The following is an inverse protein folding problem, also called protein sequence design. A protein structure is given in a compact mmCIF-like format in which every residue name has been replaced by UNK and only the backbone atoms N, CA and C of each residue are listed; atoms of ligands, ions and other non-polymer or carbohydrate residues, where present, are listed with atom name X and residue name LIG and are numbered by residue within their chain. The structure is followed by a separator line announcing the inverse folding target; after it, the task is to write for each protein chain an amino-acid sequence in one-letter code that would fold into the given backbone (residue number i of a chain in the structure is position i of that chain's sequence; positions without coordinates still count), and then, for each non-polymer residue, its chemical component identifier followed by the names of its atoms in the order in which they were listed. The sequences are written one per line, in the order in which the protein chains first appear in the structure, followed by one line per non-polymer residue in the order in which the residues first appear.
data_IF_595303814351
#
_entry.id   IF_595303814351
#
_cell.length_a   1.000
_cell.length_b   1.000
_cell.length_c   1.000
_cell.angle_alpha   90.00
_cell.angle_beta   90.00
_cell.angle_gamma   90.00
#
_symmetry.space_group_name_H-M   'P 1'
#
loop_
_entity.id
_entity.type
_entity.pdbx_description
1 polymer ?
#
# COMPACT_ATOMS: atom_id res chain seq x y z
N UNK A 1 25.39 -5.12 -22.24
CA UNK A 1 24.31 -4.66 -23.18
C UNK A 1 23.19 -4.85 -21.76
N UNK A 2 22.39 -4.05 -21.15
CA UNK A 2 21.40 -4.26 -20.26
C UNK A 2 20.28 -5.02 -21.00
N UNK A 3 20.92 -6.32 -20.56
CA UNK A 3 19.60 -7.03 -20.84
C UNK A 3 18.18 -6.97 -19.81
N UNK A 4 17.44 -6.07 -20.11
CA UNK A 4 16.02 -5.72 -19.94
C UNK A 4 15.22 -7.11 -20.89
N UNK A 5 15.08 -8.00 -20.45
CA UNK A 5 14.60 -9.37 -20.63
C UNK A 5 13.37 -8.68 -21.19
N UNK A 6 13.23 -9.19 -22.54
CA UNK A 6 11.97 -9.42 -22.94
C UNK A 6 9.84 -9.61 -22.44
N UNK A 7 9.73 -8.58 -21.35
CA UNK A 7 8.84 -8.38 -21.07
C UNK A 7 7.64 -9.69 -21.67
N UNK A 8 7.38 -10.46 -21.28
CA UNK A 8 5.65 -10.65 -20.70
C UNK A 8 5.87 -12.47 -19.88
N UNK A 9 5.24 -11.58 -18.80
CA UNK A 9 3.61 -12.60 -18.42
C UNK A 9 2.61 -11.34 -17.82
N UNK A 10 2.16 -10.45 -18.91
CA UNK A 10 1.38 -9.38 -17.88
C UNK A 10 0.14 -10.00 -17.31
N UNK A 11 -0.17 -11.20 -17.75
CA UNK A 11 -1.15 -11.65 -17.19
C UNK A 11 -0.91 -12.54 -15.89
N UNK A 12 0.45 -13.20 -15.49
CA UNK A 12 0.89 -13.37 -14.51
C UNK A 12 1.15 -12.52 -13.22
N UNK A 13 1.70 -11.16 -13.97
CA UNK A 13 2.08 -9.81 -13.01
C UNK A 13 0.23 -9.07 -12.27
N UNK A 14 -0.66 -9.56 -13.64
CA UNK A 14 -2.10 -8.84 -12.95
C UNK A 14 -2.85 -9.80 -12.18
N UNK A 15 -2.47 -11.01 -12.45
CA UNK A 15 -3.38 -11.59 -11.42
C UNK A 15 -2.23 -12.03 -9.94
N UNK A 16 -0.99 -11.77 -9.90
CA UNK A 16 -0.67 -11.37 -8.41
C UNK A 16 -1.08 -10.00 -8.35
N UNK A 17 -0.82 -8.33 -8.75
CA UNK A 17 -1.42 -7.35 -8.26
C UNK A 17 -3.35 -7.34 -7.87
N UNK A 18 -4.03 -8.32 -8.91
CA UNK A 18 -5.51 -8.12 -8.25
C UNK A 18 -5.37 -9.43 -6.97
N UNK A 19 -4.73 -10.29 -6.83
CA UNK A 19 -4.88 -10.96 -5.75
C UNK A 19 -4.02 -10.50 -4.89
N UNK A 20 -3.40 -9.75 -4.71
CA UNK A 20 -2.50 -9.00 -3.76
C UNK A 20 -3.34 -7.79 -3.38
N UNK A 21 -4.09 -7.35 -4.29
CA UNK A 21 -5.17 -6.29 -3.99
C UNK A 21 -6.71 -7.06 -3.37
N UNK A 22 -7.26 -8.72 -3.25
CA UNK A 22 -7.77 -8.95 -2.87
C UNK A 22 -7.67 -9.10 -1.63
N UNK A 23 -6.36 -9.47 -1.38
CA UNK A 23 -6.12 -9.37 -0.25
C UNK A 23 -6.01 -9.08 1.34
N UNK A 24 -5.39 -7.60 0.43
CA UNK A 24 -5.40 -6.66 1.05
C UNK A 24 -6.78 -5.74 1.40
N UNK A 25 -7.22 -5.71 0.44
CA UNK A 25 -9.06 -5.69 0.73
C UNK A 25 -9.76 -6.34 2.38
N UNK A 26 -9.49 -7.92 1.76
CA UNK A 26 -10.11 -8.55 2.72
C UNK A 26 -9.28 -8.14 4.35
N UNK A 27 -8.14 -7.57 4.42
CA UNK A 27 -7.24 -7.78 5.76
C UNK A 27 -8.00 -6.49 5.38
N UNK A 28 -8.01 -5.47 5.40
CA UNK A 28 -8.45 -4.05 5.71
C UNK A 28 -10.12 -3.87 6.24
N UNK A 29 -11.12 -4.88 5.53
CA UNK A 29 -12.13 -5.17 5.40
C UNK A 29 -12.52 -5.78 6.92
N UNK A 30 -12.12 -6.38 7.54
CA UNK A 30 -11.64 -7.64 8.29
C UNK A 30 -11.34 -6.46 9.53
N UNK A 31 -9.95 -5.97 9.49
CA UNK A 31 -9.24 -4.67 10.55
C UNK A 31 -10.99 -3.56 10.53
N UNK A 32 -10.85 -3.15 9.80
CA UNK A 32 -11.92 -2.06 10.24
C UNK A 32 -13.60 -2.93 10.81
N UNK A 33 -13.81 -3.61 10.24
CA UNK A 33 -14.95 -4.25 11.07
C UNK A 33 -14.43 -4.46 12.53
N UNK A 34 -13.63 -5.05 13.13
CA UNK A 34 -13.49 -5.78 14.50
C UNK A 34 -13.13 -4.44 14.86
N UNK A 35 -12.38 -3.68 14.76
CA UNK A 35 -12.15 -1.74 14.88
C UNK A 35 -13.89 -0.95 15.18
N UNK A 36 -15.16 -1.47 14.83
CA UNK A 36 -16.19 -0.69 14.70
C UNK A 36 -16.19 0.50 14.41
N UNK A 37 -15.30 0.71 12.88
CA UNK A 37 -14.64 1.88 12.68
C UNK A 37 -14.98 1.93 11.13
N UNK A 38 -15.99 0.99 10.65
CA UNK A 38 -16.17 0.26 8.86
C UNK A 38 -17.22 1.66 8.10
N UNK A 39 -16.96 2.49 7.63
CA UNK A 39 -17.77 3.12 6.87
C UNK A 39 -17.84 3.02 5.64
N UNK A 40 -18.90 2.25 4.77
CA UNK A 40 -18.91 1.46 3.03
C UNK A 40 -19.04 3.05 2.41
N UNK A 41 -18.32 3.47 1.72
CA UNK A 41 -18.22 4.94 1.03
C UNK A 41 -17.52 5.30 -0.11
N UNK A 42 -18.19 3.87 -1.36
CA UNK A 42 -17.24 4.33 -2.67
C UNK A 42 -17.41 5.07 -2.89
N UNK A 43 -18.42 6.50 -2.98
CA UNK A 43 -18.17 7.62 -3.86
C UNK A 43 -17.20 8.50 -3.57
N UNK A 44 -16.93 8.51 -2.12
CA UNK A 44 -15.47 8.91 -2.04
C UNK A 44 -14.21 9.26 -2.85
N UNK A 45 -14.07 8.18 -3.90
CA UNK A 45 -13.21 7.94 -4.63
C UNK A 45 -13.42 8.16 -6.18
N UNK A 46 -14.90 9.11 -6.29
CA UNK A 46 -15.61 9.13 -7.79
C UNK A 46 -15.73 10.39 -7.25
N UNK A 47 -16.12 11.47 -6.54
CA UNK A 47 -16.78 12.85 -6.09
C UNK A 47 -16.03 13.91 -6.79
N UNK A 48 -16.80 15.05 -7.11
CA UNK A 48 -16.04 16.05 -7.93
C UNK A 48 -15.38 16.93 -6.70
N UNK A 49 -13.93 17.18 -6.90
CA UNK A 49 -13.46 18.45 -6.01
C UNK A 49 -14.86 19.38 -5.64
N UNK A 50 -14.94 19.66 -4.34
CA UNK A 50 -15.90 20.85 -3.58
C UNK A 50 -15.11 21.24 -2.32
N UNK A 51 -14.90 22.48 -2.30
CA UNK A 51 -14.03 23.36 -1.21
C UNK A 51 -14.57 23.39 -0.19
N UNK A 52 -15.98 23.07 0.22
CA UNK A 52 -17.10 23.49 1.34
C UNK A 52 -16.65 21.87 2.18
N UNK A 53 -15.77 20.99 1.79
CA UNK A 53 -15.69 19.85 2.37
C UNK A 53 -14.07 20.22 3.65
N UNK A 54 -13.79 19.72 4.49
CA UNK A 54 -13.11 20.10 5.11
C UNK A 54 -11.77 19.13 4.64
N UNK A 55 -10.12 19.17 4.78
CA UNK A 55 -9.51 18.35 4.82
C UNK A 55 -8.88 17.59 3.19
N UNK A 56 -8.37 16.37 3.39
CA UNK A 56 -8.68 15.59 2.26
C UNK A 56 -9.75 15.00 1.72
N UNK A 57 -10.95 15.26 2.66
CA UNK A 57 -12.12 15.16 1.63
C UNK A 57 -12.10 15.85 0.39
N UNK A 58 -11.42 17.42 0.34
CA UNK A 58 -12.28 18.17 -0.60
C UNK A 58 -12.07 18.15 -2.01
N UNK A 59 -10.25 17.24 -2.24
CA UNK A 59 -10.05 17.15 -3.00
C UNK A 59 -10.78 16.31 -4.15
N UNK A 60 -11.83 15.69 -3.94
CA UNK A 60 -12.63 14.73 -4.48
C UNK A 60 -11.55 13.43 -5.11
N UNK A 61 -11.75 13.72 -6.39
CA UNK A 61 -10.81 12.64 -7.53
C UNK A 61 -9.68 13.04 -7.32
N UNK A 62 -9.06 14.10 -7.43
CA UNK A 62 -7.84 14.54 -6.84
C UNK A 62 -6.58 13.54 -6.06
N UNK A 63 -7.63 13.10 -5.01
CA UNK A 63 -7.09 12.25 -4.22
C UNK A 63 -6.30 11.37 -4.65
N UNK A 64 -6.48 10.73 -5.79
CA UNK A 64 -5.58 9.70 -6.18
C UNK A 64 -4.60 9.77 -6.81
N UNK A 65 -4.01 11.58 -6.49
CA UNK A 65 -2.25 11.69 -7.44
C UNK A 65 -1.78 11.72 -5.69
N UNK A 66 -2.10 11.79 -4.76
CA UNK A 66 -1.68 11.72 -3.33
C UNK A 66 -1.58 10.64 -3.18
N UNK A 67 -2.39 9.71 -3.42
CA UNK A 67 -2.45 8.41 -2.74
C UNK A 67 -1.35 7.38 -3.72
N UNK A 68 -1.09 7.75 -5.05
CA UNK A 68 -0.73 7.05 -5.91
C UNK A 68 1.10 7.49 -5.49
N UNK A 69 1.45 8.80 -4.49
CA UNK A 69 2.58 8.60 -4.35
C UNK A 69 3.16 7.76 -3.02
N UNK A 70 2.89 7.54 -1.71
CA UNK A 70 3.48 6.31 -0.93
C UNK A 70 3.23 4.97 -1.69
N UNK A 71 2.46 4.62 -2.54
CA UNK A 71 3.08 3.01 -3.16
C UNK A 71 3.83 2.97 -4.25
N UNK A 72 4.19 3.95 -4.66
CA UNK A 72 5.32 4.46 -5.73
C UNK A 72 6.52 4.43 -4.55
N UNK A 73 6.67 4.88 -4.17
CA UNK A 73 7.71 4.87 -2.86
C UNK A 73 8.08 4.02 -1.97
N UNK A 74 7.33 3.43 -1.75
CA UNK A 74 7.05 2.05 -1.56
C UNK A 74 7.45 0.50 -2.09
N UNK A 75 7.17 1.27 -3.47
CA UNK A 75 8.03 0.00 -4.35
C UNK A 75 8.88 0.07 -4.67
N UNK A 76 9.48 1.29 -4.87
CA UNK A 76 10.96 1.83 -5.03
C UNK A 76 12.14 1.24 -4.06
N UNK A 77 11.05 1.43 -2.41
CA UNK A 77 11.93 1.53 -1.36
C UNK A 77 12.30 -0.40 -1.57
N UNK A 78 11.03 -1.17 -1.21
CA UNK A 78 10.92 -2.37 -1.06
C UNK A 78 12.17 -3.19 -1.70
N UNK A 79 10.70 -2.93 -3.18
CA UNK A 79 11.54 -4.05 -4.64
C UNK A 79 12.86 -3.09 -4.92
N UNK A 80 12.78 -2.04 -4.73
CA UNK A 80 14.07 -1.60 -5.34
C UNK A 80 15.68 -1.35 -5.09
N UNK A 81 15.18 -1.78 -3.21
CA UNK A 81 16.75 -1.58 -2.69
C UNK A 81 16.69 -2.26 -1.99
N UNK A 82 15.18 -2.69 -0.86
CA UNK A 82 15.57 -3.53 0.33
C UNK A 82 15.84 -4.91 -0.25
N UNK A 83 14.86 -6.10 -1.28
CA UNK A 83 14.79 -6.70 -1.41
C UNK A 83 15.72 -7.06 -2.17
N UNK A 84 16.52 -5.89 -2.92
CA UNK A 84 17.85 -6.89 -3.91
C UNK A 84 18.96 -6.60 -3.05
N UNK A 85 19.20 -5.92 -2.24
CA UNK A 85 20.06 -6.02 -1.04
C UNK A 85 20.17 -6.99 -0.15
N UNK A 86 18.75 -7.48 0.58
CA UNK A 86 18.56 -8.47 1.37
C UNK A 86 18.90 -10.19 0.34
N UNK A 87 19.12 -10.02 -0.35
CA UNK A 87 19.14 -11.48 -1.57
C UNK A 87 20.13 -11.46 -2.14
N UNK A 88 21.38 -10.49 -1.87
CA UNK A 88 22.57 -10.40 -1.85
C UNK A 88 23.09 -11.60 -0.90
N UNK A 89 22.45 -11.69 0.80
CA UNK A 89 23.18 -12.05 1.27
C UNK A 89 22.01 -13.00 1.72
N UNK A 90 20.44 -13.30 1.96
CA UNK A 90 20.19 -14.39 2.30
C UNK A 90 19.37 -14.80 1.35
N UNK A 91 19.08 -16.14 1.72
CA UNK A 91 17.92 -17.30 1.14
C UNK A 91 16.93 -16.07 0.35
N UNK A 92 16.39 -16.43 -0.83
CA UNK A 92 15.05 -15.51 -1.38
C UNK A 92 13.74 -15.38 -0.42
N UNK A 93 13.63 -16.91 0.13
CA UNK A 93 12.80 -16.84 0.96
C UNK A 93 12.86 -16.01 2.46
N UNK A 94 13.82 -15.92 2.61
CA UNK A 94 13.93 -15.34 4.13
C UNK A 94 14.13 -13.59 3.87
N UNK A 95 15.04 -13.30 2.36
CA UNK A 95 15.07 -12.03 2.07
C UNK A 95 13.33 -11.68 1.93
N UNK A 96 12.66 -12.36 1.17
CA UNK A 96 10.72 -11.67 1.13
C UNK A 96 10.11 -11.74 2.47
N UNK A 97 10.59 -12.39 3.52
CA UNK A 97 10.09 -12.86 4.89
C UNK A 97 10.18 -11.19 6.02
N UNK A 98 11.89 -11.43 5.37
CA UNK A 98 12.77 -9.90 6.42
C UNK A 98 12.12 -8.77 5.85
N UNK A 99 11.95 -8.73 4.21
CA UNK A 99 11.48 -7.78 3.38
C UNK A 99 9.90 -7.16 3.64
N UNK A 100 8.70 -8.37 3.85
CA UNK A 100 8.00 -7.64 4.53
C UNK A 100 7.99 -7.99 5.99
N UNK A 101 8.45 -8.57 7.00
CA UNK A 101 8.44 -8.25 8.40
C UNK A 101 9.08 -6.73 8.79
N UNK A 102 9.40 -6.14 8.01
CA UNK A 102 10.39 -4.72 8.28
C UNK A 102 9.32 -3.78 7.32
N UNK A 103 8.61 -3.92 6.47
CA UNK A 103 7.46 -3.27 5.73
C UNK A 103 5.91 -3.09 6.84
N UNK A 104 5.47 -4.35 7.50
CA UNK A 104 4.57 -4.63 8.25
C UNK A 104 5.24 -3.53 9.49
N UNK A 105 6.19 -3.31 10.28
CA UNK A 105 6.78 -2.72 11.28
C UNK A 105 7.03 -1.37 10.70
N UNK A 106 7.30 -1.06 9.61
CA UNK A 106 7.41 0.27 9.12
C UNK A 106 5.46 1.49 9.51
N UNK A 107 4.84 0.00 9.13
CA UNK A 107 3.77 0.71 9.29
C UNK A 107 2.89 0.67 10.72
N UNK A 108 3.57 -0.21 11.59
CA UNK A 108 3.15 -0.09 13.09
C UNK A 108 3.71 1.33 13.88
N UNK A 109 4.83 1.68 13.29
CA UNK A 109 4.84 3.04 13.39
C UNK A 109 3.56 4.46 13.44
N UNK A 110 3.22 4.25 12.07
CA UNK A 110 2.18 5.37 11.74
C UNK A 110 1.07 4.85 12.48
N UNK A 111 0.89 3.47 13.58
CA UNK A 111 -0.26 3.28 14.17
C UNK A 111 0.22 3.68 15.79
N UNK A 112 1.39 3.49 15.72
CA UNK A 112 2.23 4.01 17.46
C UNK A 112 1.74 5.89 17.51
N UNK A 113 1.79 6.50 16.52
CA UNK A 113 1.75 7.71 16.03
C UNK A 113 0.12 7.98 15.85
N UNK A 114 -0.81 7.21 15.60
CA UNK A 114 -1.80 7.63 15.58
C UNK A 114 -2.71 7.65 17.18
N UNK A 115 -2.38 6.38 17.94
CA UNK A 115 -2.53 5.88 19.36
C UNK A 115 -1.94 7.31 19.94
N UNK A 116 -0.55 7.65 19.72
CA UNK A 116 0.10 8.61 21.01
C UNK A 116 -0.47 10.13 20.66
N UNK A 117 -0.96 9.99 19.45
CA UNK A 117 -1.71 11.78 18.87
C UNK A 117 -2.89 12.29 19.24
N UNK A 118 -3.64 10.94 20.40
CA UNK A 118 -4.73 11.08 21.31
C UNK A 118 -5.99 10.81 20.20
N UNK A 119 -5.60 9.52 18.82
CA UNK A 119 -6.93 9.37 17.78
C UNK A 119 -8.09 10.07 18.02
N UNK A 120 -7.99 10.86 17.07
CA UNK A 120 -9.49 11.22 16.85
C UNK A 120 -10.29 10.12 16.04
#
# INVERSE_FOLDING_TARGET
TIGLTKVKPLGRNLLVGLGSFAIFGIVVLIGANLLGNYYWDPEFLFRDPNPLFPGIASFGWFIWIFMIRPGLWEEVAFRGVILPLLSRKYKQIIAILMSSVIFGLAHAFNIIIVLLSGGD
#
